data_IF_598438618413
#
_entry.id   IF_598438618413
#
_cell.length_a   1.000
_cell.length_b   1.000
_cell.length_c   1.000
_cell.angle_alpha   90.00
_cell.angle_beta   90.00
_cell.angle_gamma   90.00
#
_symmetry.space_group_name_H-M   'P 1'
#
loop_
_entity.id
_entity.type
_entity.pdbx_description
1 polymer ?
#
# COMPACT_ATOMS: atom_id res chain seq x y z
N UNK A 1 41.08 -22.34 -10.35
CA UNK A 1 40.32 -21.18 -9.24
C UNK A 1 38.99 -21.37 -10.00
N UNK A 2 38.16 -21.53 -8.64
CA UNK A 2 36.71 -21.19 -9.08
C UNK A 2 35.81 -22.04 -8.11
N UNK A 3 35.92 -21.55 -6.89
CA UNK A 3 35.15 -21.75 -5.59
C UNK A 3 33.85 -22.21 -6.07
N UNK A 4 32.67 -23.57 -5.90
CA UNK A 4 31.56 -23.79 -6.05
C UNK A 4 31.13 -23.04 -4.90
N UNK A 5 29.73 -22.48 -4.94
CA UNK A 5 29.09 -22.20 -4.20
C UNK A 5 27.90 -23.21 -3.28
N UNK A 6 29.22 -24.10 -2.80
CA UNK A 6 28.61 -25.14 -1.87
C UNK A 6 27.66 -24.76 -0.02
N UNK A 7 27.44 -23.76 0.01
CA UNK A 7 27.26 -23.22 1.30
C UNK A 7 25.60 -23.02 1.24
N UNK A 8 25.31 -22.44 -0.45
CA UNK A 8 23.89 -22.25 0.28
C UNK A 8 22.91 -23.50 -0.25
N UNK A 9 23.33 -24.80 -0.98
CA UNK A 9 22.36 -25.96 -0.77
C UNK A 9 22.70 -26.60 0.11
N UNK A 10 23.48 -26.28 1.38
CA UNK A 10 23.25 -27.04 2.64
C UNK A 10 22.23 -26.00 3.83
N UNK A 11 22.34 -25.00 3.24
CA UNK A 11 21.24 -23.92 4.66
C UNK A 11 19.92 -24.45 3.70
N UNK A 12 19.53 -24.76 2.48
CA UNK A 12 18.68 -24.95 2.11
C UNK A 12 17.71 -26.28 2.70
N UNK A 13 18.69 -27.05 2.93
CA UNK A 13 18.28 -28.49 2.94
C UNK A 13 17.58 -28.67 4.55
N UNK A 14 18.27 -27.72 5.62
CA UNK A 14 17.54 -27.87 7.04
C UNK A 14 16.43 -27.14 7.32
N UNK A 15 16.21 -26.27 6.28
CA UNK A 15 14.58 -25.28 6.60
C UNK A 15 13.63 -25.61 6.13
N UNK A 16 13.25 -27.27 5.15
CA UNK A 16 12.63 -27.65 4.88
C UNK A 16 11.61 -28.61 5.72
N UNK A 17 12.15 -29.09 7.00
CA UNK A 17 11.32 -30.41 7.74
C UNK A 17 10.55 -29.38 8.82
N UNK A 18 9.42 -29.02 8.28
CA UNK A 18 8.21 -28.94 9.62
C UNK A 18 7.33 -30.10 8.98
N UNK A 19 6.65 -30.61 10.07
CA UNK A 19 5.62 -31.72 10.41
C UNK A 19 4.26 -30.54 9.99
N UNK A 20 3.60 -31.43 8.68
CA UNK A 20 2.06 -31.02 8.35
C UNK A 20 1.31 -31.38 10.05
N UNK A 21 0.32 -31.23 10.24
CA UNK A 21 -0.84 -31.31 11.16
C UNK A 21 -1.41 -32.61 11.08
N UNK A 22 -1.43 -33.04 9.63
CA UNK A 22 -1.50 -34.49 9.24
C UNK A 22 -0.38 -35.68 9.62
N UNK A 23 0.65 -35.16 10.06
CA UNK A 23 1.86 -36.39 10.55
C UNK A 23 2.32 -36.39 8.93
N UNK A 24 2.51 -35.93 8.39
CA UNK A 24 2.98 -35.99 6.70
C UNK A 24 3.84 -34.78 6.94
N UNK A 25 5.61 -35.49 6.54
CA UNK A 25 6.53 -34.55 6.92
C UNK A 25 6.09 -34.51 4.98
N UNK A 26 5.76 -33.09 4.77
CA UNK A 26 6.42 -32.12 3.72
C UNK A 26 7.65 -31.85 3.27
N UNK A 27 8.65 -32.82 2.72
CA UNK A 27 9.96 -32.27 1.73
C UNK A 27 9.30 -31.94 0.61
N UNK A 28 10.29 -30.26 0.67
CA UNK A 28 9.52 -29.48 -0.41
C UNK A 28 11.07 -30.15 -1.50
N UNK A 29 10.42 -31.53 -2.22
CA UNK A 29 11.61 -31.81 -2.97
C UNK A 29 10.90 -30.84 -4.18
N UNK A 30 12.24 -29.84 -4.67
CA UNK A 30 12.69 -29.40 -5.60
C UNK A 30 12.16 -30.41 -6.66
N UNK A 31 12.35 -31.28 -6.57
CA UNK A 31 12.05 -31.96 -8.01
C UNK A 31 11.04 -32.17 -8.78
N UNK A 32 9.65 -31.73 -7.38
CA UNK A 32 8.09 -32.12 -7.94
C UNK A 32 8.11 -30.99 -9.14
N UNK A 33 8.73 -29.86 -9.18
CA UNK A 33 8.54 -28.82 -10.25
C UNK A 33 9.19 -29.36 -11.52
N UNK A 34 10.29 -30.32 -11.31
CA UNK A 34 10.72 -30.65 -12.73
C UNK A 34 10.62 -31.70 -13.33
N UNK A 35 9.68 -32.23 -13.07
CA UNK A 35 8.40 -33.17 -13.89
C UNK A 35 7.79 -32.35 -14.69
N UNK A 36 6.89 -30.94 -14.36
CA UNK A 36 6.19 -30.26 -14.94
C UNK A 36 7.26 -29.77 -16.26
N UNK A 37 7.36 -30.55 -17.17
CA UNK A 37 8.69 -29.82 -18.26
C UNK A 37 7.99 -28.40 -18.82
N UNK A 38 9.18 -27.68 -19.33
CA UNK A 38 8.72 -25.94 -19.28
C UNK A 38 7.56 -26.48 -20.63
N UNK A 39 7.15 -26.73 -21.36
CA UNK A 39 6.33 -26.91 -22.18
C UNK A 39 4.81 -27.28 -21.96
N UNK A 40 4.57 -27.67 -20.60
CA UNK A 40 3.31 -28.16 -19.87
C UNK A 40 3.01 -26.98 -19.53
N UNK A 41 3.77 -26.09 -18.55
CA UNK A 41 3.53 -24.53 -18.54
C UNK A 41 3.13 -23.54 -18.89
N UNK A 42 3.53 -23.90 -20.34
CA UNK A 42 3.27 -23.02 -21.70
C UNK A 42 1.88 -23.61 -22.33
N UNK A 43 1.32 -24.24 -21.58
CA UNK A 43 0.11 -25.40 -22.40
C UNK A 43 -0.68 -24.26 -22.22
N UNK A 44 -2.19 -23.97 -22.33
CA UNK A 44 -3.51 -24.06 -21.92
C UNK A 44 -3.95 -24.21 -20.96
N UNK A 45 -3.96 -23.54 -19.84
CA UNK A 45 -4.37 -25.24 -18.52
C UNK A 45 -3.61 -25.28 -17.49
N UNK A 46 -2.21 -25.87 -18.37
CA UNK A 46 -1.11 -26.23 -17.23
C UNK A 46 -0.96 -25.56 -16.03
N UNK A 47 -0.97 -24.31 -16.21
CA UNK A 47 -0.85 -23.55 -14.89
C UNK A 47 -1.84 -23.07 -13.84
N UNK A 48 -2.93 -23.67 -14.46
CA UNK A 48 -4.19 -23.85 -13.36
C UNK A 48 -3.91 -25.49 -12.57
N UNK A 49 -3.48 -26.24 -13.11
CA UNK A 49 -3.24 -28.03 -12.64
C UNK A 49 -2.20 -27.74 -11.91
N UNK A 50 -0.80 -26.83 -11.91
CA UNK A 50 0.12 -26.93 -10.92
C UNK A 50 -0.16 -25.54 -9.78
N UNK A 51 -1.14 -25.31 -9.69
CA UNK A 51 -1.63 -23.74 -9.11
C UNK A 51 -1.84 -24.84 -7.15
N UNK A 52 -2.46 -25.64 -7.03
CA UNK A 52 -3.13 -26.21 -5.73
C UNK A 52 -1.31 -26.73 -5.20
N UNK A 53 -0.58 -27.45 -5.91
CA UNK A 53 0.96 -27.60 -5.36
C UNK A 53 1.85 -26.59 -5.07
N UNK A 54 2.11 -25.65 -6.00
CA UNK A 54 2.23 -24.25 -5.62
C UNK A 54 1.63 -23.52 -4.76
N UNK A 55 0.80 -23.42 -4.40
CA UNK A 55 0.09 -22.59 -3.05
C UNK A 55 0.50 -23.79 -1.47
N UNK A 56 0.70 -24.87 -1.79
CA UNK A 56 1.32 -25.37 -0.33
C UNK A 56 2.48 -25.36 -0.61
N UNK A 57 3.56 -24.74 -1.44
CA UNK A 57 4.46 -24.35 -1.58
C UNK A 57 5.17 -22.79 -0.60
N UNK A 58 4.02 -22.00 -1.38
CA UNK A 58 3.63 -20.91 -0.70
C UNK A 58 3.33 -20.92 1.27
N UNK A 59 2.50 -21.55 1.00
CA UNK A 59 2.47 -22.28 2.90
C UNK A 59 3.26 -22.17 3.50
N UNK A 60 4.57 -23.23 2.81
CA UNK A 60 5.58 -23.48 3.97
C UNK A 60 6.67 -22.76 3.47
N UNK A 61 6.59 -21.40 3.63
CA UNK A 61 7.60 -20.37 4.01
C UNK A 61 7.94 -19.75 2.79
N UNK A 62 7.89 -19.44 1.42
CA UNK A 62 8.07 -18.17 0.48
C UNK A 62 7.96 -17.35 1.45
N UNK A 63 7.05 -16.75 1.67
CA UNK A 63 7.27 -15.39 2.86
C UNK A 63 8.32 -15.08 3.22
N UNK A 64 9.13 -16.36 3.97
CA UNK A 64 9.90 -15.93 5.11
C UNK A 64 11.39 -16.41 4.03
N UNK A 65 11.14 -16.44 3.09
CA UNK A 65 12.59 -16.50 2.40
C UNK A 65 13.24 -15.56 2.25
N UNK A 66 14.58 -15.12 2.38
CA UNK A 66 15.29 -13.93 2.09
C UNK A 66 15.05 -13.41 0.74
N UNK A 67 15.19 -12.45 0.74
CA UNK A 67 14.84 -11.12 -0.56
C UNK A 67 15.79 -11.66 -1.58
N UNK A 68 17.44 -11.78 -0.89
CA UNK A 68 18.37 -12.21 -1.82
C UNK A 68 17.92 -13.62 -2.22
N UNK A 69 17.63 -14.58 -2.13
CA UNK A 69 17.48 -15.60 -2.36
C UNK A 69 15.88 -15.60 -3.88
N UNK A 70 14.92 -14.35 -3.31
CA UNK A 70 14.07 -14.77 -4.44
C UNK A 70 14.72 -13.93 -5.43
N UNK A 71 15.39 -12.54 -5.29
CA UNK A 71 16.00 -11.77 -6.68
C UNK A 71 16.58 -12.82 -7.69
N UNK A 72 17.85 -13.98 -6.69
CA UNK A 72 18.73 -14.76 -7.92
C UNK A 72 17.48 -15.59 -8.17
N UNK A 73 16.50 -15.98 -7.85
CA UNK A 73 15.22 -17.05 -9.05
C UNK A 73 14.72 -16.26 -9.86
N UNK A 74 14.59 -14.82 -9.85
CA UNK A 74 13.81 -14.18 -10.99
C UNK A 74 12.27 -14.31 -10.14
N UNK A 75 12.03 -14.59 -8.90
CA UNK A 75 10.69 -14.81 -8.04
C UNK A 75 10.12 -13.42 -7.55
N UNK A 76 9.11 -13.13 -8.18
CA UNK A 76 8.31 -11.78 -7.71
C UNK A 76 8.13 -11.48 -5.89
N UNK A 77 8.70 -10.87 -5.48
CA UNK A 77 8.13 -10.49 -4.24
C UNK A 77 8.36 -9.31 -3.82
N UNK A 78 7.30 -8.84 -2.76
CA UNK A 78 7.53 -7.88 -1.96
C UNK A 78 7.14 -7.87 -0.48
N UNK A 79 7.63 -7.39 0.77
CA UNK A 79 7.84 -7.34 2.31
C UNK A 79 6.19 -7.18 2.28
N UNK A 80 5.01 -7.47 3.04
CA UNK A 80 4.25 -7.05 3.63
C UNK A 80 4.01 -5.76 4.47
N UNK A 81 4.13 -4.81 3.84
CA UNK A 81 4.52 -3.85 5.33
C UNK A 81 3.21 -2.83 5.87
N UNK A 82 3.27 -2.53 7.11
CA UNK A 82 2.08 -1.91 7.67
C UNK A 82 1.82 -0.96 7.46
N UNK A 83 0.55 -0.14 7.20
CA UNK A 83 0.02 1.43 7.35
C UNK A 83 1.59 2.61 7.62
N UNK A 84 1.99 2.33 9.09
CA UNK A 84 2.68 3.01 9.71
C UNK A 84 4.33 2.98 9.08
N UNK A 85 4.59 1.87 8.19
CA UNK A 85 5.80 1.69 7.34
C UNK A 85 5.76 2.97 6.26
N UNK A 86 4.74 3.12 5.58
CA UNK A 86 4.73 4.19 4.39
C UNK A 86 5.58 5.31 4.46
N UNK A 87 5.16 5.75 6.06
CA UNK A 87 5.43 6.93 6.29
C UNK A 87 7.56 6.87 6.29
N UNK A 88 7.94 6.03 6.36
CA UNK A 88 9.31 5.53 6.11
C UNK A 88 10.03 5.23 4.86
N UNK A 89 9.15 4.25 4.02
CA UNK A 89 9.26 3.86 2.95
C UNK A 89 9.75 4.50 1.74
N UNK A 90 11.08 4.04 1.64
CA UNK A 90 12.03 5.39 0.75
C UNK A 90 11.07 5.92 -0.47
N UNK A 91 10.09 5.14 -1.44
CA UNK A 91 9.70 5.71 -2.26
C UNK A 91 8.59 6.09 -2.08
N UNK A 92 7.75 6.52 -0.75
CA UNK A 92 6.82 7.75 0.19
C UNK A 92 7.29 8.69 0.45
N UNK A 93 8.57 8.47 1.25
CA UNK A 93 9.30 9.83 2.24
C UNK A 93 9.87 10.58 1.69
N UNK A 94 9.55 10.91 0.03
CA UNK A 94 9.80 12.21 -0.43
C UNK A 94 8.37 12.98 -0.34
N UNK A 95 8.35 14.32 -0.73
CA UNK A 95 8.12 15.64 -0.13
C UNK A 95 6.71 14.95 -1.49
N UNK A 96 6.85 14.68 -2.38
CA UNK A 96 6.08 14.49 -4.03
C UNK A 96 5.16 13.35 -3.60
N UNK A 97 5.85 12.26 -2.51
CA UNK A 97 5.15 11.44 -2.85
C UNK A 97 3.88 11.30 -1.43
N UNK A 98 4.22 12.13 -0.59
CA UNK A 98 3.32 12.52 0.30
C UNK A 98 3.17 13.81 0.65
N UNK A 99 2.39 14.55 0.29
CA UNK A 99 2.75 16.38 0.35
C UNK A 99 1.63 16.46 1.94
N UNK A 100 1.79 17.88 2.34
CA UNK A 100 1.77 17.77 3.60
C UNK A 100 0.22 18.39 3.19
N UNK A 101 -1.05 18.32 3.38
CA UNK A 101 -2.35 18.53 4.12
C UNK A 101 -2.33 19.38 5.24
N UNK A 102 -2.99 20.57 5.35
CA UNK A 102 -3.81 21.58 6.12
C UNK A 102 -4.94 20.76 6.74
N UNK A 103 -5.36 20.49 7.81
CA UNK A 103 -6.28 20.08 8.71
C UNK A 103 -7.45 21.36 8.75
N UNK A 104 -8.32 20.82 9.46
CA UNK A 104 -9.54 22.77 9.45
C UNK A 104 -9.36 23.23 10.99
N UNK A 105 -8.13 22.15 11.78
CA UNK A 105 -7.78 22.83 13.27
C UNK A 105 -6.17 22.95 13.00
N UNK A 106 -5.94 23.51 11.50
CA UNK A 106 -4.91 23.65 11.37
C UNK A 106 -3.57 22.79 11.60
N UNK A 107 -3.83 21.82 12.22
CA UNK A 107 -2.56 20.48 12.07
C UNK A 107 -2.52 19.88 10.44
N UNK A 108 -0.77 19.75 10.40
CA UNK A 108 0.03 19.31 9.34
C UNK A 108 -0.34 18.11 9.09
N UNK A 109 -0.50 16.86 8.40
CA UNK A 109 -0.23 15.40 7.83
C UNK A 109 0.47 15.47 6.64
N UNK A 110 1.39 14.41 6.29
CA UNK A 110 1.48 13.91 5.45
C UNK A 110 0.56 12.72 4.66
N UNK A 111 -0.24 12.97 3.73
CA UNK A 111 -0.95 12.43 2.98
C UNK A 111 -0.60 11.17 1.55
N UNK A 112 -0.86 10.28 1.01
CA UNK A 112 -0.10 9.94 -0.32
C UNK A 112 -1.00 10.39 -1.21
N UNK A 113 -0.05 11.12 -1.94
CA UNK A 113 -0.26 11.82 -3.26
C UNK A 113 -1.08 10.97 -4.10
N UNK A 114 -2.03 11.42 -5.73
CA UNK A 114 -1.98 10.42 -6.04
C UNK A 114 -1.35 10.01 -7.29
N UNK A 115 -1.39 8.84 -7.63
CA UNK A 115 -0.56 7.83 -8.11
C UNK A 115 -0.46 8.25 -9.69
N UNK A 116 -0.31 9.38 -9.98
CA UNK A 116 -0.52 9.89 -11.40
C UNK A 116 0.23 11.34 -11.64
N UNK A 117 1.23 10.92 -12.69
CA UNK A 117 2.49 11.38 -13.13
C UNK A 117 2.19 11.90 -14.48
N UNK A 118 2.35 13.25 -15.09
CA UNK A 118 2.33 13.80 -16.47
C UNK A 118 3.48 14.41 -16.94
N UNK A 119 4.15 13.92 -18.08
CA UNK A 119 4.85 14.75 -18.49
C UNK A 119 6.51 15.02 -17.67
N UNK A 120 6.35 13.76 -16.33
CA UNK A 120 7.55 14.06 -15.25
C UNK A 120 7.02 14.57 -13.89
N UNK A 121 5.87 15.42 -14.02
CA UNK A 121 4.83 16.33 -12.87
C UNK A 121 4.09 15.24 -12.32
N UNK A 122 3.91 15.03 -11.13
CA UNK A 122 2.86 14.36 -10.02
C UNK A 122 2.37 15.88 -9.78
N UNK A 123 1.43 15.21 -9.63
CA UNK A 123 -0.05 15.94 -9.03
C UNK A 123 0.22 16.57 -7.78
N UNK A 124 0.34 18.23 -7.48
CA UNK A 124 0.38 18.64 -5.79
C UNK A 124 -0.77 18.77 -5.14
N UNK A 125 -0.51 18.53 -3.83
CA UNK A 125 -2.20 19.28 -3.51
C UNK A 125 -2.59 21.07 -3.67
N UNK A 126 -4.10 20.72 -4.14
CA UNK A 126 -4.58 22.25 -4.67
C UNK A 126 -5.41 23.18 -3.68
N UNK A 127 -6.26 22.14 -2.88
CA UNK A 127 -6.70 22.57 -2.02
C UNK A 127 -6.08 21.93 -0.13
N UNK A 128 -6.22 22.66 0.59
CA UNK A 128 -6.66 22.15 2.09
C UNK A 128 -7.60 21.48 2.64
N UNK A 129 -7.78 21.25 3.86
CA UNK A 129 -9.34 20.28 4.13
C UNK A 129 -10.38 21.83 4.50
N UNK A 130 -11.36 21.94 3.98
CA UNK A 130 -11.76 23.30 3.86
C UNK A 130 -12.81 23.12 5.29
N UNK A 131 -12.80 24.53 6.20
CA UNK A 131 -14.06 23.88 7.15
C UNK A 131 -15.56 23.77 6.97
N UNK A 132 -15.95 23.28 7.46
CA UNK A 132 -17.17 23.20 7.75
C UNK A 132 -18.20 24.54 7.28
N UNK A 133 -18.30 24.99 6.21
CA UNK A 133 -19.30 25.95 5.62
C UNK A 133 -18.21 27.18 5.58
N UNK A 134 -17.11 26.78 4.77
CA UNK A 134 -15.88 27.98 4.55
C UNK A 134 -16.22 28.50 3.11
N UNK A 135 -17.08 27.51 2.45
CA UNK A 135 -17.54 27.97 1.09
C UNK A 135 -18.55 28.43 0.41
N UNK A 136 -19.42 27.83 1.81
CA UNK A 136 -20.79 28.21 1.02
C UNK A 136 -21.43 29.85 0.89
N UNK A 137 -20.99 31.03 1.08
CA UNK A 137 -21.67 32.37 0.74
C UNK A 137 -20.81 32.39 -0.20
N UNK A 138 -19.49 32.00 -0.59
CA UNK A 138 -19.02 32.00 -2.14
C UNK A 138 -20.00 31.27 -3.27
N UNK A 139 -19.94 29.84 -3.00
CA UNK A 139 -20.88 29.47 -3.88
C UNK A 139 -22.55 29.59 -3.50
N UNK A 140 -23.48 30.18 -3.13
CA UNK A 140 -24.30 31.00 -2.83
C UNK A 140 -24.15 32.48 -3.66
N UNK A 141 -23.28 33.15 -3.65
CA UNK A 141 -23.25 34.05 -4.72
C UNK A 141 -22.75 33.90 -5.55
N UNK A 142 -22.22 32.89 -6.35
CA UNK A 142 -21.92 32.31 -7.60
C UNK A 142 -23.08 31.95 -8.40
N UNK A 143 -23.83 31.14 -7.67
CA UNK A 143 -25.21 31.31 -7.78
C UNK A 143 -26.09 31.67 -7.98
N UNK A 144 -25.94 33.79 -7.91
CA UNK A 144 -26.71 34.66 -8.04
C UNK A 144 -27.35 34.93 -7.07
N UNK A 145 -27.36 34.68 -5.67
CA UNK A 145 -28.04 35.48 -4.98
C UNK A 145 -27.49 36.66 -4.39
N UNK A 146 -28.33 37.48 -3.99
CA UNK A 146 -27.67 39.04 -3.64
C UNK A 146 -27.15 38.71 -2.02
N UNK A 147 -25.94 39.45 -2.02
CA UNK A 147 -25.55 39.68 -0.30
C UNK A 147 -26.58 39.76 0.75
N UNK A 148 -27.47 40.38 0.76
CA UNK A 148 -29.01 40.40 1.53
C UNK A 148 -29.07 39.01 1.90
N UNK A 149 -29.69 38.43 0.79
CA UNK A 149 -30.88 36.98 0.87
C UNK A 149 -29.64 35.94 1.47
N UNK A 150 -28.16 35.89 1.27
CA UNK A 150 -27.06 35.31 1.67
C UNK A 150 -27.28 35.53 3.28
N UNK A 151 -27.10 36.72 3.30
CA UNK A 151 -27.07 36.85 5.29
C UNK A 151 -28.39 36.38 5.47
N UNK A 152 -29.39 36.32 5.29
CA UNK A 152 -30.49 35.55 5.76
C UNK A 152 -30.79 34.43 5.86
N UNK A 153 -30.09 33.83 5.04
CA UNK A 153 -29.84 31.98 4.69
C UNK A 153 -29.39 31.89 5.86
N UNK A 154 -28.37 32.67 5.78
CA UNK A 154 -27.13 31.96 6.94
C UNK A 154 -27.48 32.26 8.81
N UNK A 155 -28.48 33.32 8.73
CA UNK A 155 -28.84 33.77 10.09
C UNK A 155 -30.06 32.77 10.38
N UNK A 156 -31.05 32.29 9.37
CA UNK A 156 -31.89 31.56 9.73
C UNK A 156 -31.14 29.54 10.06
N UNK A 157 -29.95 29.68 9.32
CA UNK A 157 -29.73 28.20 10.03
C UNK A 157 -29.60 27.38 8.56
N UNK A 158 -30.20 28.10 7.79
CA UNK A 158 -30.33 27.03 6.26
C UNK A 158 -28.99 26.59 5.81
N UNK A 159 -27.77 27.73 5.63
CA UNK A 159 -26.40 27.51 5.16
C UNK A 159 -25.66 27.66 6.65
N UNK A 160 -24.57 27.10 6.64
CA UNK A 160 -23.33 27.36 7.83
C UNK A 160 -22.38 28.76 7.17
N UNK A 161 -22.07 29.28 7.67
CA UNK A 161 -20.53 30.00 7.44
C UNK A 161 -19.84 29.46 8.50
N UNK A 162 -18.37 29.61 7.95
CA UNK A 162 -17.19 28.73 8.60
C UNK A 162 -17.55 28.93 10.01
N UNK A 163 -17.58 27.90 10.88
CA UNK A 163 -17.76 27.98 12.30
C UNK A 163 -16.29 28.01 13.12
N UNK A 164 -15.98 29.05 13.54
CA UNK A 164 -14.57 29.18 14.51
C UNK A 164 -14.31 27.87 15.44
N UNK A 165 -14.21 26.71 15.15
CA UNK A 165 -14.69 25.65 15.99
C UNK A 165 -12.71 25.56 16.46
N UNK A 166 -12.24 26.15 17.90
CA UNK A 166 -11.58 25.88 18.31
C UNK A 166 -11.32 24.86 19.25
N UNK A 167 -11.28 23.75 18.40
CA UNK A 167 -11.20 22.53 18.61
C UNK A 167 -10.07 22.00 19.71
N UNK A 168 -10.39 21.87 20.89
CA UNK A 168 -9.22 21.57 22.20
C UNK A 168 -8.49 20.81 22.13
N UNK A 169 -7.34 21.25 21.74
CA UNK A 169 -5.65 19.97 21.68
C UNK A 169 -6.20 18.68 22.87
N UNK A 170 -5.97 17.70 22.61
CA UNK A 170 -5.83 16.86 23.71
C UNK A 170 -4.79 16.52 24.37
N UNK A 171 -4.60 17.10 25.51
CA UNK A 171 -3.46 17.72 26.80
C UNK A 171 -2.98 15.92 26.33
N UNK A 172 -2.23 15.35 26.01
CA UNK A 172 -1.59 14.32 26.41
C UNK A 172 -0.60 14.61 27.48
N UNK A 173 -1.32 13.41 28.29
CA UNK A 173 -0.89 13.34 29.77
C UNK A 173 0.57 12.33 29.54
#
# INVERSE_FOLDING_TARGET
>A
MGSTPTVAAVAYRRLTSRRASSGRTVSLDLHLLQDCGRDFLHRHGGRVEVRDPVQDVHLLGVAQLPGALCEAANLPFAPIQRPEDLFTDPHLAQPVAMPEVTLSNGQKLPLPALPIEMDGHRLGVRLDLPQAGEHSTDIATELGYDPQKVEDLVTAGVISAPMNEQHPTPSRS
#
